data_IF_607920752875
#
_entry.id   IF_607920752875
#
_cell.length_a   1.000
_cell.length_b   1.000
_cell.length_c   1.000
_cell.angle_alpha   90.00
_cell.angle_beta   90.00
_cell.angle_gamma   90.00
#
_symmetry.space_group_name_H-M   'P 1'
#
loop_
_entity.id
_entity.type
_entity.pdbx_description
1 polymer ?
#
# COMPACT_ATOMS: atom_id res chain seq x y z
N UNK A 1 7.13 11.38 17.12
CA UNK A 1 7.16 12.35 16.11
C UNK A 1 7.71 13.61 16.75
N UNK A 2 7.17 14.25 17.83
CA UNK A 2 7.69 15.47 18.17
C UNK A 2 9.12 15.93 18.67
N UNK A 3 9.94 14.50 18.53
CA UNK A 3 10.89 14.27 19.08
C UNK A 3 12.35 14.85 17.75
N UNK A 4 12.16 13.79 16.89
CA UNK A 4 13.08 13.93 15.77
C UNK A 4 12.82 15.42 14.98
N UNK A 5 11.73 16.46 14.86
CA UNK A 5 11.53 17.19 14.58
C UNK A 5 11.77 18.77 15.68
N UNK A 6 12.24 18.07 16.68
CA UNK A 6 12.52 19.27 17.28
C UNK A 6 14.55 18.84 17.42
N UNK A 7 14.85 18.39 17.61
CA UNK A 7 15.93 18.00 17.17
C UNK A 7 17.13 18.28 16.03
N UNK A 8 16.33 18.83 14.87
CA UNK A 8 16.76 18.75 13.66
C UNK A 8 16.79 20.53 13.73
N UNK A 9 15.68 20.93 14.19
CA UNK A 9 15.74 22.57 13.98
C UNK A 9 16.25 23.65 15.39
N UNK A 10 16.61 22.61 16.29
CA UNK A 10 17.70 22.89 17.19
C UNK A 10 19.22 23.20 16.70
N UNK A 11 19.76 22.00 15.97
CA UNK A 11 20.88 22.18 15.53
C UNK A 11 21.06 23.06 14.58
N UNK A 12 20.15 23.44 13.60
CA UNK A 12 20.47 24.68 12.19
C UNK A 12 20.81 25.76 12.82
N UNK A 13 20.41 26.28 13.92
CA UNK A 13 20.69 27.58 14.53
C UNK A 13 21.61 27.79 15.01
N UNK A 14 22.53 26.56 15.69
CA UNK A 14 23.47 27.17 16.54
C UNK A 14 25.00 27.26 15.37
N UNK A 15 24.88 26.98 14.15
CA UNK A 15 26.50 27.56 13.48
C UNK A 15 27.11 28.41 13.16
N UNK A 16 26.14 29.76 13.68
CA UNK A 16 25.84 30.99 13.37
C UNK A 16 26.18 32.13 14.91
N UNK A 17 26.71 31.69 15.31
CA UNK A 17 27.32 32.62 16.96
C UNK A 17 27.73 31.57 17.88
N UNK A 18 29.21 31.75 18.53
CA UNK A 18 29.18 31.16 20.01
C UNK A 18 29.37 32.31 20.61
N UNK A 19 27.91 31.51 21.45
CA UNK A 19 27.36 32.13 22.55
C UNK A 19 27.82 30.94 24.06
N UNK A 20 28.43 31.08 24.60
CA UNK A 20 29.12 30.36 26.04
C UNK A 20 27.56 30.57 26.60
N UNK A 21 26.74 29.08 26.44
CA UNK A 21 25.43 28.60 27.04
C UNK A 21 25.89 27.72 28.34
N UNK A 22 25.70 28.52 29.74
CA UNK A 22 25.77 28.30 31.08
C UNK A 22 25.29 26.72 30.92
N UNK A 23 25.98 25.80 31.47
CA UNK A 23 25.76 24.29 31.75
C UNK A 23 24.64 24.40 32.61
N UNK A 24 23.54 25.13 32.66
CA UNK A 24 22.42 25.03 33.22
C UNK A 24 21.28 24.57 32.43
N UNK A 25 21.51 25.01 31.30
CA UNK A 25 20.45 24.72 30.60
C UNK A 25 20.64 23.36 29.40
N UNK A 26 21.89 22.87 29.41
CA UNK A 26 22.19 21.02 29.12
C UNK A 26 21.73 20.38 30.29
N UNK A 27 21.93 20.70 31.06
CA UNK A 27 21.26 19.94 32.68
C UNK A 27 19.37 19.68 32.62
N UNK A 28 19.12 20.80 32.13
CA UNK A 28 17.73 21.14 32.28
C UNK A 28 16.94 20.23 31.08
N UNK A 29 17.59 20.66 29.64
CA UNK A 29 17.61 19.89 28.56
C UNK A 29 16.94 18.00 28.88
N UNK A 30 18.89 17.46 29.24
CA UNK A 30 18.42 16.15 29.92
C UNK A 30 17.59 15.54 30.99
N UNK A 31 17.32 16.88 31.91
CA UNK A 31 16.38 16.11 32.89
C UNK A 31 14.55 16.24 32.32
N UNK A 32 14.81 17.30 31.45
CA UNK A 32 13.49 17.39 30.70
C UNK A 32 13.44 15.83 29.89
N UNK A 33 14.44 15.37 29.03
CA UNK A 33 14.14 14.14 28.46
C UNK A 33 14.04 12.95 29.23
N UNK A 34 14.61 12.96 30.43
CA UNK A 34 15.04 11.79 31.16
C UNK A 34 13.36 11.68 32.13
N UNK A 35 12.42 12.85 32.38
CA UNK A 35 11.00 13.31 32.96
C UNK A 35 9.94 13.14 31.74
N UNK A 36 10.50 12.93 30.52
CA UNK A 36 9.38 12.99 28.96
C UNK A 36 8.78 11.58 29.20
N UNK A 37 7.51 11.55 29.45
CA UNK A 37 6.94 10.04 29.35
C UNK A 37 7.58 9.43 27.89
N UNK A 38 8.20 8.38 27.81
CA UNK A 38 8.13 7.09 27.04
C UNK A 38 7.02 6.56 26.68
N UNK A 39 5.73 7.37 26.06
CA UNK A 39 4.56 6.84 25.98
C UNK A 39 4.46 5.16 25.16
N UNK A 40 5.32 4.37 25.82
CA UNK A 40 4.87 2.52 25.00
C UNK A 40 3.88 2.21 25.78
N UNK A 41 3.46 3.06 27.09
CA UNK A 41 1.78 2.16 27.44
C UNK A 41 0.80 2.35 26.52
N UNK A 42 0.70 3.86 25.50
CA UNK A 42 -0.39 4.46 24.52
C UNK A 42 -0.38 3.03 23.21
N UNK A 43 0.54 2.85 23.25
CA UNK A 43 0.65 1.74 22.04
C UNK A 43 0.35 0.45 21.97
N UNK A 44 1.13 -0.11 22.89
CA UNK A 44 0.24 -1.67 23.70
C UNK A 44 -1.09 -1.78 24.07
N UNK A 45 -1.49 -0.41 24.56
CA UNK A 45 -3.32 -0.40 24.81
C UNK A 45 -3.70 -0.18 23.34
N UNK A 46 -3.57 0.39 22.36
CA UNK A 46 -3.80 0.58 21.48
C UNK A 46 -3.71 -0.62 20.28
N UNK A 47 -2.84 -1.36 20.24
CA UNK A 47 -2.65 -2.93 19.77
C UNK A 47 -3.66 -3.38 20.68
N UNK A 48 -3.79 -3.67 21.85
CA UNK A 48 -4.41 -4.85 22.60
C UNK A 48 -6.01 -4.00 21.90
N UNK A 49 -6.66 -2.71 22.31
CA UNK A 49 -8.17 -2.57 21.35
C UNK A 49 -7.87 -2.79 20.28
N UNK A 50 -6.91 -2.99 19.35
CA UNK A 50 -7.20 -3.22 17.82
C UNK A 50 -7.27 -4.80 17.61
N UNK A 51 -6.63 -5.63 18.63
CA UNK A 51 -6.78 -6.91 18.31
C UNK A 51 -7.93 -7.56 18.57
N UNK A 52 -8.80 -6.70 19.78
CA UNK A 52 -10.41 -6.76 20.34
C UNK A 52 -11.03 -6.31 19.17
N UNK A 53 -10.76 -5.27 18.25
CA UNK A 53 -12.00 -4.89 17.21
C UNK A 53 -11.61 -5.99 16.16
N UNK A 54 -10.27 -6.48 15.42
CA UNK A 54 -10.12 -7.23 14.94
C UNK A 54 -11.07 -8.95 14.97
N UNK A 55 -11.06 -9.11 16.14
CA UNK A 55 -11.45 -10.26 16.74
C UNK A 55 -13.25 -10.93 16.81
N UNK A 56 -13.26 -9.50 16.96
CA UNK A 56 -14.73 -8.48 16.50
C UNK A 56 -15.43 -8.89 15.37
N UNK A 57 -14.51 -8.08 14.55
CA UNK A 57 -14.74 -8.01 13.23
C UNK A 57 -14.32 -9.32 12.24
N UNK A 58 -13.55 -10.33 12.89
CA UNK A 58 -13.25 -11.39 11.67
C UNK A 58 -14.60 -12.43 12.03
N UNK A 59 -15.81 -12.15 12.41
CA UNK A 59 -17.03 -12.91 12.65
C UNK A 59 -17.95 -12.48 11.79
N UNK A 60 -17.46 -11.21 10.97
CA UNK A 60 -18.63 -11.02 9.75
C UNK A 60 -18.14 -10.39 8.55
N UNK A 61 -18.45 -11.21 7.71
CA UNK A 61 -18.20 -10.54 6.09
C UNK A 61 -18.30 -9.13 6.03
N UNK A 62 -16.97 -8.31 5.18
CA UNK A 62 -17.67 -6.68 5.59
C UNK A 62 -18.56 -6.59 4.60
N UNK A 63 -19.08 -5.54 5.17
CA UNK A 63 -19.95 -4.61 3.90
C UNK A 63 -20.03 -3.54 3.15
N UNK A 64 -18.56 -3.70 3.00
CA UNK A 64 -18.26 -2.22 2.34
C UNK A 64 -16.69 -2.72 2.07
N UNK A 65 -16.11 -2.57 0.86
CA UNK A 65 -14.96 -2.75 0.04
C UNK A 65 -15.06 -1.69 -0.73
N UNK A 66 -13.74 -1.37 -1.17
CA UNK A 66 -13.01 -0.05 -1.97
C UNK A 66 -12.05 -0.37 -2.50
N UNK A 67 -11.40 -0.38 -3.72
CA UNK A 67 -10.46 -0.17 -4.33
C UNK A 67 -9.73 1.14 -4.70
N UNK A 68 -8.93 1.51 -4.03
CA UNK A 68 -8.43 2.95 -4.13
C UNK A 68 -6.81 2.41 -4.38
N UNK A 69 -6.84 3.70 -5.97
CA UNK A 69 -5.32 4.13 -6.65
C UNK A 69 -4.84 4.71 -5.66
N UNK A 70 -3.48 4.65 -5.14
CA UNK A 70 -2.70 5.04 -4.26
C UNK A 70 -1.28 5.92 -5.09
N UNK A 71 -1.16 5.19 -5.72
CA UNK A 71 0.09 5.33 -6.37
C UNK A 71 -0.39 5.39 -8.15
N UNK A 72 -0.13 5.83 -9.15
CA UNK A 72 -0.57 6.48 -10.59
C UNK A 72 0.59 5.47 -11.56
N UNK A 73 1.95 5.53 -10.89
CA UNK A 73 2.50 4.92 -11.91
C UNK A 73 3.65 5.38 -12.52
N UNK A 74 3.30 7.17 -12.44
CA UNK A 74 3.79 7.88 -13.12
C UNK A 74 4.94 8.41 -12.70
N UNK A 75 6.20 9.08 -13.58
CA UNK A 75 6.83 9.15 -13.01
C UNK A 75 7.37 10.26 -11.68
N UNK A 76 7.78 9.41 -10.95
CA UNK A 76 8.04 9.75 -9.45
C UNK A 76 7.00 9.57 -8.21
N UNK A 77 5.89 8.88 -9.05
CA UNK A 77 4.70 8.19 -8.09
C UNK A 77 5.16 6.23 -8.08
N UNK A 78 5.25 5.54 -7.20
CA UNK A 78 5.07 4.23 -7.37
C UNK A 78 3.47 3.60 -8.03
N UNK A 79 3.44 2.56 -8.89
CA UNK A 79 2.46 1.97 -9.05
C UNK A 79 1.78 1.13 -7.36
N UNK A 80 1.07 1.47 -6.84
CA UNK A 80 0.27 0.92 -5.55
C UNK A 80 -0.86 0.99 -5.53
N UNK A 81 -1.73 -0.02 -5.08
CA UNK A 81 -3.42 0.17 -4.69
C UNK A 81 -3.55 -0.44 -3.41
N UNK A 82 -4.56 0.49 -2.96
CA UNK A 82 -5.06 0.30 -1.44
C UNK A 82 -6.35 0.14 -1.90
N UNK A 83 -6.03 -1.34 -0.78
CA UNK A 83 -7.97 -2.04 -0.95
C UNK A 83 -8.17 -1.41 0.90
N UNK A 84 -9.12 -0.85 0.91
CA UNK A 84 -10.06 -1.09 2.35
C UNK A 84 -11.32 -1.53 2.72
N UNK A 85 -11.60 -1.89 3.90
CA UNK A 85 -12.76 -2.24 4.38
C UNK A 85 -13.05 -1.59 5.49
N UNK A 86 -14.38 -1.81 6.03
CA UNK A 86 -14.62 -1.92 7.38
C UNK A 86 -13.65 -2.30 8.24
N UNK A 87 -13.31 -3.82 8.15
CA UNK A 87 -12.40 -4.44 9.61
C UNK A 87 -10.57 -4.36 9.20
N UNK A 88 -10.35 -4.49 7.71
CA UNK A 88 -9.05 -4.67 7.32
C UNK A 88 -8.95 -3.88 5.85
N UNK A 89 -7.24 -3.87 6.08
CA UNK A 89 -6.90 -2.67 5.23
C UNK A 89 -5.49 -3.76 4.37
N UNK A 90 -5.96 -3.82 2.80
CA UNK A 90 -4.71 -4.44 2.18
C UNK A 90 -4.19 -3.61 0.97
N UNK A 91 -2.33 -3.77 1.13
CA UNK A 91 -1.60 -2.58 0.11
C UNK A 91 -1.47 -3.53 -1.00
N UNK A 92 -1.31 -3.59 -2.10
CA UNK A 92 -0.89 -3.82 -3.33
C UNK A 92 0.28 -3.38 -4.02
N UNK A 93 1.27 -3.39 -3.84
CA UNK A 93 2.90 -3.09 -4.25
C UNK A 93 3.14 -1.60 -3.35
N UNK A 94 4.44 -1.65 -2.96
CA UNK A 94 4.50 -0.85 -2.17
C UNK A 94 6.16 0.15 -2.48
N UNK A 95 6.00 0.97 -3.36
CA UNK A 95 7.23 1.46 -4.13
C UNK A 95 7.50 2.72 -3.04
N UNK A 96 8.80 3.10 -3.27
CA UNK A 96 9.46 4.40 -2.84
C UNK A 96 8.53 5.06 -2.82
N UNK A 97 8.15 6.46 -2.17
CA UNK A 97 7.12 7.25 -1.24
C UNK A 97 5.87 6.90 -0.99
N UNK A 98 5.21 5.45 -1.52
CA UNK A 98 3.81 5.12 -0.66
C UNK A 98 3.64 5.67 0.43
N UNK A 99 4.56 5.88 1.18
CA UNK A 99 4.10 6.33 2.42
C UNK A 99 3.62 7.70 2.71
N UNK A 100 4.46 8.56 1.54
CA UNK A 100 4.01 9.90 1.44
C UNK A 100 2.91 10.32 0.86
N UNK A 101 3.06 9.47 -0.16
CA UNK A 101 1.62 9.73 -1.12
C UNK A 101 0.18 9.27 0.09
N UNK A 102 0.58 8.38 0.79
CA UNK A 102 -0.53 7.70 1.96
C UNK A 102 -0.84 9.23 3.18
N UNK A 103 0.09 9.74 3.44
CA UNK A 103 0.30 11.16 4.16
C UNK A 103 -0.15 12.21 3.93
N UNK A 104 -0.06 12.38 1.68
CA UNK A 104 -0.63 13.70 1.46
C UNK A 104 -1.94 13.34 1.12
N UNK A 105 -2.37 11.96 0.72
CA UNK A 105 -3.76 11.82 0.59
C UNK A 105 -4.89 11.47 1.98
N UNK A 106 -4.22 11.63 3.11
CA UNK A 106 -4.85 11.15 4.18
C UNK A 106 -5.42 10.01 4.72
N UNK A 107 -4.51 9.34 3.74
CA UNK A 107 -5.00 7.75 3.75
C UNK A 107 -4.40 7.34 5.22
N UNK A 108 -5.55 6.73 5.63
CA UNK A 108 -5.09 5.98 7.53
C UNK A 108 -4.42 4.57 6.68
N UNK A 109 -3.42 4.48 7.25
CA UNK A 109 -2.62 3.00 7.01
C UNK A 109 -2.74 2.57 8.61
N UNK A 110 -3.86 2.81 9.47
CA UNK A 110 -4.13 2.55 10.46
C UNK A 110 -5.35 1.06 10.49
N UNK A 111 -4.80 0.12 10.14
CA UNK A 111 -4.99 -1.69 10.24
C UNK A 111 -4.64 -2.37 8.63
N UNK A 112 -3.63 -1.75 8.51
CA UNK A 112 -2.63 -2.20 7.20
C UNK A 112 -2.72 -4.25 7.84
N UNK A 113 -3.18 -4.74 7.23
CA UNK A 113 -2.61 -6.49 7.93
C UNK A 113 -2.07 -7.06 6.63
N UNK A 114 -2.47 -6.79 5.92
CA UNK A 114 -1.34 -7.32 4.16
C UNK A 114 -1.03 -6.61 3.34
N UNK A 115 0.02 -6.78 3.06
CA UNK A 115 0.92 -6.22 1.71
C UNK A 115 1.39 -7.18 0.55
N UNK A 116 0.55 -7.05 -0.32
CA UNK A 116 1.17 -8.40 -1.79
C UNK A 116 1.75 -7.24 -2.75
N UNK A 117 3.00 -8.45 -3.18
CA UNK A 117 4.17 -7.60 -3.89
C UNK A 117 3.92 -8.23 -5.67
N UNK A 118 3.70 -7.83 -6.63
CA UNK A 118 4.12 -8.95 -7.75
C UNK A 118 5.38 -9.22 -8.24
N UNK A 119 6.27 -8.08 -7.61
CA UNK A 119 7.41 -8.69 -8.04
C UNK A 119 8.91 -8.15 -6.39
N UNK A 120 9.85 -8.74 -6.86
CA UNK A 120 10.97 -8.15 -6.02
C UNK A 120 11.70 -7.61 -6.06
N UNK A 121 11.46 -6.45 -7.12
CA UNK A 121 12.23 -5.23 -7.36
C UNK A 121 12.26 -4.70 -6.49
N UNK A 122 13.05 -3.17 -6.40
CA UNK A 122 13.16 -1.99 -5.98
C UNK A 122 11.99 -1.29 -5.74
N UNK A 123 11.38 -1.16 -7.00
CA UNK A 123 10.42 -0.07 -7.77
C UNK A 123 8.92 -0.75 -6.72
N UNK A 124 9.09 -1.90 -6.38
CA UNK A 124 7.33 -2.35 -5.73
C UNK A 124 8.04 -2.38 -4.02
N UNK A 125 9.00 -2.68 -3.87
CA UNK A 125 9.57 -3.02 -2.48
C UNK A 125 10.26 -1.62 -1.63
N UNK A 126 10.69 -1.13 -2.08
CA UNK A 126 11.24 0.27 -1.61
C UNK A 126 10.96 1.11 -0.81
N UNK A 127 9.85 1.26 -0.68
CA UNK A 127 8.76 1.87 -0.22
C UNK A 127 8.53 1.02 1.76
N UNK A 128 8.76 -0.17 1.61
CA UNK A 128 8.47 -1.08 2.50
C UNK A 128 9.25 -0.83 4.08
N UNK A 129 10.34 -0.15 4.09
CA UNK A 129 11.33 0.07 5.27
C UNK A 129 10.67 1.21 5.77
N UNK A 130 10.16 2.64 5.23
CA UNK A 130 9.72 3.47 5.59
C UNK A 130 8.20 2.74 5.93
N UNK A 131 7.77 2.95 5.16
CA UNK A 131 5.67 2.24 5.73
C UNK A 131 6.36 1.51 7.00
N UNK A 132 6.60 0.33 7.00
CA UNK A 132 7.07 -0.67 8.23
C UNK A 132 7.17 0.33 9.79
N UNK A 133 7.93 1.26 9.33
CA UNK A 133 8.48 2.28 10.51
C UNK A 133 7.03 3.17 11.04
N UNK A 134 6.59 3.78 9.86
CA UNK A 134 5.43 4.47 9.84
C UNK A 134 4.05 3.42 10.50
N UNK A 135 4.06 2.02 10.16
CA UNK A 135 2.59 1.60 10.92
C UNK A 135 3.11 1.04 12.09
N UNK A 136 4.53 0.55 12.46
CA UNK A 136 4.78 0.52 14.07
C UNK A 136 4.22 1.65 14.81
N UNK A 137 4.69 2.86 14.28
CA UNK A 137 4.19 4.25 15.27
C UNK A 137 2.91 4.39 15.13
N UNK A 138 1.87 3.97 13.89
CA UNK A 138 0.82 4.35 14.54
C UNK A 138 -0.28 2.99 14.86
N UNK A 139 0.68 1.83 15.68
CA UNK A 139 0.57 1.12 16.71
C UNK A 139 -0.51 -0.11 15.71
N UNK A 140 0.22 -0.97 14.49
CA UNK A 140 0.17 -1.74 14.33
C UNK A 140 0.77 -3.13 15.02
N UNK A 141 0.01 -4.06 14.91
CA UNK A 141 0.75 -5.54 16.28
C UNK A 141 1.62 -6.12 15.25
N UNK A 142 0.70 -6.62 13.50
CA UNK A 142 1.13 -7.59 12.74
C UNK A 142 1.25 -7.15 11.58
N UNK A 143 1.76 -7.42 10.52
CA UNK A 143 1.46 -7.40 9.07
C UNK A 143 2.38 -8.89 8.60
N UNK A 144 1.20 -9.24 7.15
CA UNK A 144 2.09 -10.42 6.71
C UNK A 144 2.21 -9.59 5.26
N UNK A 145 3.38 -10.06 4.48
CA UNK A 145 3.94 -9.79 3.36
C UNK A 145 3.82 -10.71 2.54
N UNK A 146 3.42 -10.71 1.45
CA UNK A 146 3.13 -11.75 0.03
C UNK A 146 3.99 -11.19 -1.21
N UNK A 147 4.38 -12.56 -1.54
CA UNK A 147 5.07 -11.79 -3.39
C UNK A 147 5.98 -13.22 -3.09
N UNK A 148 6.85 -12.56 -4.69
CA UNK A 148 7.57 -13.96 -4.91
C UNK A 148 8.67 -14.80 -4.29
N UNK A 149 9.13 -15.45 -4.11
CA UNK A 149 10.60 -16.26 -3.66
C UNK A 149 12.01 -15.56 -3.23
N UNK A 150 11.99 -14.88 -1.97
CA UNK A 150 13.35 -14.59 -1.77
C UNK A 150 12.73 -13.45 -1.01
N UNK A 151 11.48 -12.77 -1.00
CA UNK A 151 10.68 -11.67 -0.12
C UNK A 151 11.67 -11.39 1.41
N UNK A 152 11.61 -12.73 2.35
CA UNK A 152 11.70 -12.56 2.98
C UNK A 152 13.34 -12.42 3.37
N UNK A 153 14.26 -13.25 2.31
CA UNK A 153 15.35 -12.65 2.96
C UNK A 153 15.87 -11.30 2.75
N UNK A 154 14.83 -10.49 1.25
CA UNK A 154 14.88 -9.07 1.37
C UNK A 154 14.96 -8.05 2.25
N UNK A 155 13.44 -8.69 3.00
CA UNK A 155 12.99 -8.13 4.58
C UNK A 155 14.42 -8.03 5.71
N UNK A 156 14.77 -9.56 5.64
CA UNK A 156 15.96 -9.88 6.76
C UNK A 156 16.52 -9.01 6.53
N UNK A 157 17.39 -8.27 5.41
CA UNK A 157 18.45 -7.78 5.05
C UNK A 157 18.27 -6.07 5.67
N UNK A 158 16.74 -5.72 5.23
CA UNK A 158 16.11 -4.55 5.48
C UNK A 158 16.32 -4.47 7.04
N UNK A 159 15.91 -5.65 7.83
CA UNK A 159 15.95 -5.01 9.51
C UNK A 159 17.66 -4.84 9.94
N UNK A 160 18.42 -4.30 9.07
CA UNK A 160 20.28 -3.96 9.56
C UNK A 160 19.96 -2.34 10.05
N UNK A 161 18.39 -1.55 9.03
CA UNK A 161 18.35 -0.25 9.18
C UNK A 161 17.14 0.15 9.37
N UNK A 162 16.14 -1.06 9.43
CA UNK A 162 14.80 -0.75 10.16
C UNK A 162 14.67 -1.58 11.37
N UNK A 163 14.19 -0.84 12.52
CA UNK A 163 14.29 -1.54 14.12
C UNK A 163 12.24 -1.55 14.14
N UNK A 164 11.83 -2.48 14.08
CA UNK A 164 10.92 -2.79 14.43
C UNK A 164 10.79 -3.84 15.65
N UNK A 165 10.49 -3.00 16.76
CA UNK A 165 10.51 -3.26 18.64
C UNK A 165 8.76 -4.05 18.40
N UNK A 166 7.72 -3.06 18.08
CA UNK A 166 6.36 -3.28 18.55
C UNK A 166 5.51 -3.98 17.06
N UNK A 167 6.28 -4.05 15.88
CA UNK A 167 5.40 -5.03 14.72
C UNK A 167 6.32 -6.50 14.10
N UNK A 168 5.42 -6.94 14.28
CA UNK A 168 5.49 -8.02 13.80
C UNK A 168 5.34 -8.41 12.44
N UNK A 169 6.63 -8.79 11.34
CA UNK A 169 6.34 -9.30 10.40
C UNK A 169 6.81 -10.78 9.69
N UNK A 170 5.57 -11.03 8.93
CA UNK A 170 5.66 -12.30 8.42
C UNK A 170 5.57 -12.44 6.96
N UNK A 171 6.39 -12.97 6.23
CA UNK A 171 6.92 -13.60 5.11
C UNK A 171 6.05 -14.45 4.25
N UNK A 172 5.56 -14.50 3.80
CA UNK A 172 4.68 -15.33 2.70
C UNK A 172 4.94 -15.58 0.95
N UNK A 173 5.97 -16.97 0.68
CA UNK A 173 5.94 -17.19 -0.46
C UNK A 173 5.02 -17.63 -1.31
N UNK A 174 4.81 -16.55 -2.20
CA UNK A 174 3.58 -17.20 -3.53
C UNK A 174 4.20 -18.27 -4.31
N UNK A 175 3.87 -19.52 -3.70
CA UNK A 175 4.20 -20.71 -4.47
C UNK A 175 2.98 -21.26 -5.19
N UNK A 176 3.38 -21.70 -6.53
CA UNK A 176 1.94 -22.41 -7.04
C UNK A 176 1.25 -23.64 -6.58
N UNK A 177 -0.64 -22.70 -6.51
CA UNK A 177 -1.20 -23.98 -5.95
C UNK A 177 -1.73 -23.77 -4.54
N UNK A 178 -0.43 -23.04 -4.20
CA UNK A 178 -1.08 -22.30 -2.72
C UNK A 178 -2.27 -21.21 -2.99
N UNK A 179 -2.52 -20.92 -1.75
CA UNK A 179 -3.43 -19.88 -1.89
C UNK A 179 -4.17 -18.98 -0.79
N UNK A 180 -4.09 -17.66 -0.43
CA UNK A 180 -4.42 -16.99 0.93
C UNK A 180 -5.64 -16.65 1.14
N UNK A 181 -6.54 -16.72 2.41
CA UNK A 181 -7.79 -17.42 2.53
C UNK A 181 -8.24 -16.39 3.84
N UNK A 182 -8.94 -15.11 4.09
CA UNK A 182 -9.64 -14.80 5.74
C UNK A 182 -11.11 -14.54 5.02
N UNK A 183 -11.41 -13.79 6.03
CA UNK A 183 -12.75 -13.51 6.50
C UNK A 183 -13.25 -12.61 5.05
N UNK A 184 -12.56 -11.66 4.46
CA UNK A 184 -12.95 -10.60 3.06
C UNK A 184 -12.95 -11.38 1.83
N UNK A 185 -11.34 -12.04 1.47
CA UNK A 185 -11.47 -13.09 0.50
C UNK A 185 -10.49 -14.04 0.47
N UNK A 186 -10.66 -14.59 -0.65
CA UNK A 186 -9.40 -15.42 -0.99
C UNK A 186 -8.74 -14.72 -2.10
N UNK A 187 -7.57 -15.37 -2.14
CA UNK A 187 -6.36 -14.62 -3.27
C UNK A 187 -5.57 -16.21 -3.35
N UNK A 188 -5.92 -16.22 -4.71
CA UNK A 188 -5.11 -17.48 -5.31
C UNK A 188 -4.02 -16.38 -5.87
N UNK A 189 -2.49 -16.96 -6.13
CA UNK A 189 -1.73 -16.95 -6.70
C UNK A 189 -1.37 -17.39 -8.25
N UNK A 190 -0.86 -16.76 -9.12
CA UNK A 190 -0.56 -17.13 -10.40
C UNK A 190 0.90 -16.63 -10.74
N UNK A 191 1.83 -17.30 -10.35
CA UNK A 191 3.29 -17.33 -10.68
C UNK A 191 3.09 -17.50 -12.20
N UNK A 192 4.22 -15.89 -12.85
CA UNK A 192 4.56 -16.07 -14.05
C UNK A 192 5.93 -16.24 -13.98
N UNK A 193 6.75 -17.36 -14.52
CA UNK A 193 8.24 -17.26 -14.45
C UNK A 193 8.69 -17.50 -15.62
N UNK A 194 9.49 -16.61 -16.50
CA UNK A 194 10.41 -16.81 -17.99
C UNK A 194 10.50 -18.35 -17.98
N UNK A 195 11.09 -19.09 -18.88
CA UNK A 195 11.68 -19.99 -19.02
C UNK A 195 13.41 -20.45 -19.07
N UNK A 196 13.44 -19.16 -19.61
CA UNK A 196 15.21 -18.77 -19.49
C UNK A 196 15.53 -18.26 -17.54
N UNK A 197 15.35 -19.23 -16.53
CA UNK A 197 15.38 -18.64 -15.48
C UNK A 197 17.25 -18.65 -15.62
N UNK A 198 18.21 -18.02 -14.87
CA UNK A 198 19.60 -17.98 -14.93
C UNK A 198 19.30 -19.49 -13.89
N UNK A 199 20.14 -20.47 -14.68
CA UNK A 199 20.37 -21.87 -14.17
C UNK A 199 21.41 -21.45 -12.77
N UNK A 200 21.54 -21.89 -11.63
CA UNK A 200 22.43 -21.46 -10.32
C UNK A 200 23.41 -22.93 -10.99
N UNK A 201 24.42 -22.61 -12.06
CA UNK A 201 25.23 -23.41 -12.43
C UNK A 201 26.01 -23.77 -10.62
N UNK A 202 26.06 -24.88 -10.29
CA UNK A 202 26.81 -25.19 -8.80
C UNK A 202 27.65 -25.17 -8.85
N UNK A 203 29.04 -24.36 -9.38
CA UNK A 203 29.82 -24.56 -10.06
C UNK A 203 29.99 -22.96 -9.89
N UNK A 204 29.61 -21.98 -9.92
CA UNK A 204 29.85 -20.55 -10.06
C UNK A 204 30.00 -20.10 -9.30
N UNK A 205 31.72 -19.34 -8.78
CA UNK A 205 32.01 -18.47 -7.80
C UNK A 205 31.80 -17.20 -8.27
N UNK A 206 30.47 -16.59 -7.99
CA UNK A 206 30.07 -15.27 -8.15
C UNK A 206 30.50 -13.93 -7.14
N UNK A 207 31.75 -13.36 -7.44
CA UNK A 207 31.82 -12.10 -6.38
C UNK A 207 33.21 -12.64 -5.73
N UNK A 208 33.70 -11.56 -5.48
CA UNK A 208 34.59 -11.48 -4.37
C UNK A 208 34.23 -11.44 -2.89
N UNK A 209 34.55 -11.74 -2.65
CA UNK A 209 33.80 -12.31 -0.32
C UNK A 209 34.03 -11.09 0.10
N UNK A 210 32.88 -10.44 0.01
CA UNK A 210 32.63 -9.20 0.47
C UNK A 210 33.04 -9.74 2.28
N UNK A 211 33.37 -8.68 3.02
CA UNK A 211 33.19 -8.93 4.36
C UNK A 211 31.73 -8.58 4.98
N UNK A 212 31.40 -9.39 5.69
CA UNK A 212 29.61 -9.05 6.22
C UNK A 212 30.13 -8.12 7.33
N UNK A 213 29.44 -6.85 6.96
CA UNK A 213 29.51 -5.99 8.39
C UNK A 213 28.28 -6.89 9.30
N UNK A 214 28.38 -7.42 10.08
CA UNK A 214 27.29 -7.93 11.05
C UNK A 214 27.24 -6.85 12.01
N UNK A 215 27.60 -5.64 12.12
CA UNK A 215 27.28 -4.86 13.15
C UNK A 215 25.63 -4.12 12.97
N UNK A 216 25.35 -4.87 14.18
CA UNK A 216 24.07 -4.14 14.95
C UNK A 216 24.09 -3.03 15.30
N UNK A 217 24.21 -1.87 14.11
CA UNK A 217 24.27 -0.68 14.68
C UNK A 217 23.02 0.29 15.67
N UNK A 218 22.00 -0.92 15.92
CA UNK A 218 20.95 -0.28 16.49
C UNK A 218 20.96 -1.43 18.00
N UNK A 219 21.99 -2.26 17.85
CA UNK A 219 22.36 -3.18 19.45
C UNK A 219 21.93 -2.10 20.59
N UNK A 220 22.40 -1.11 20.35
CA UNK A 220 22.20 -0.11 22.10
C UNK A 220 20.32 0.05 22.49
N UNK A 221 19.89 -0.21 21.06
CA UNK A 221 18.22 0.03 21.78
C UNK A 221 17.47 -1.11 21.72
N UNK A 222 18.23 -1.98 21.25
CA UNK A 222 17.54 -3.47 21.05
C UNK A 222 17.52 -4.32 22.64
N UNK A 223 18.38 -3.31 23.94
CA UNK A 223 18.23 -3.94 25.41
C UNK A 223 19.06 -5.23 25.73
N UNK A 224 19.95 -5.52 25.21
CA UNK A 224 21.06 -6.59 25.76
C UNK A 224 22.25 -5.65 26.20
N UNK A 225 22.11 -5.47 27.42
CA UNK A 225 23.48 -4.72 28.16
C UNK A 225 24.69 -6.02 27.86
N UNK A 226 25.58 -6.24 27.02
CA UNK A 226 26.74 -6.47 27.05
C UNK A 226 27.50 -6.50 25.41
N UNK A 227 27.73 -4.85 25.57
CA UNK A 227 29.06 -5.03 24.04
C UNK A 227 29.97 -5.55 24.28
N UNK A 228 29.66 -7.45 24.47
CA UNK A 228 30.93 -8.48 24.05
C UNK A 228 31.88 -7.48 22.49
N UNK A 229 32.68 -6.72 22.17
CA UNK A 229 33.45 -7.05 21.22
C UNK A 229 32.88 -8.53 20.89
N UNK A 230 32.53 -9.14 20.74
CA UNK A 230 33.18 -10.51 19.92
C UNK A 230 34.25 -10.05 18.72
N UNK A 231 35.21 -9.57 18.48
CA UNK A 231 36.80 -9.88 17.82
C UNK A 231 36.64 -11.55 18.31
N UNK A 232 35.62 -12.07 17.53
CA UNK A 232 36.47 -13.46 17.57
C UNK A 232 37.34 -14.13 16.70
N UNK A 233 39.03 -14.30 16.86
CA UNK A 233 39.73 -14.18 15.72
C UNK A 233 39.27 -15.81 15.22
N UNK A 234 38.35 -15.58 14.11
CA UNK A 234 37.96 -16.93 13.30
C UNK A 234 36.48 -16.82 13.29
N UNK A 235 35.55 -15.78 13.63
CA UNK A 235 34.34 -16.03 12.47
C UNK A 235 34.66 -16.17 11.12
N UNK A 236 34.70 -17.40 11.27
CA UNK A 236 34.29 -18.04 9.33
C UNK A 236 33.50 -16.73 8.74
N UNK A 237 33.59 -15.80 7.51
CA UNK A 237 33.27 -14.98 6.68
C UNK A 237 32.46 -15.84 6.46
N UNK A 238 31.04 -15.98 6.82
CA UNK A 238 29.95 -16.35 5.91
C UNK A 238 30.05 -16.05 4.66
N UNK A 239 30.60 -16.98 3.39
CA UNK A 239 30.50 -16.49 2.48
C UNK A 239 28.95 -16.45 1.95
N UNK A 240 28.50 -15.72 2.03
CA UNK A 240 27.16 -15.49 1.21
C UNK A 240 27.70 -15.59 -0.38
N UNK A 241 26.74 -16.95 -0.73
CA UNK A 241 26.77 -17.14 -2.69
C UNK A 241 25.57 -16.32 -2.89
N UNK A 242 26.16 -15.48 -3.76
CA UNK A 242 25.42 -14.21 -4.65
C UNK A 242 24.80 -15.57 -5.22
N UNK A 243 23.39 -15.67 -4.86
CA UNK A 243 22.31 -16.72 -5.67
C UNK A 243 21.54 -15.96 -7.06
N UNK A 244 21.71 -16.21 -8.11
CA UNK A 244 21.11 -15.47 -9.13
C UNK A 244 19.52 -15.05 -9.08
N UNK A 245 19.42 -13.42 -8.97
CA UNK A 245 17.78 -13.40 -8.68
C UNK A 245 17.09 -13.97 -9.60
N UNK A 246 16.24 -14.88 -8.60
CA UNK A 246 15.04 -15.33 -9.80
C UNK A 246 13.92 -14.90 -10.29
N UNK A 247 13.78 -14.16 -11.82
CA UNK A 247 13.35 -13.62 -12.62
C UNK A 247 11.39 -14.57 -12.23
N UNK A 248 11.06 -14.02 -11.19
CA UNK A 248 9.54 -14.07 -10.68
C UNK A 248 8.72 -12.91 -10.86
N UNK A 249 7.50 -13.20 -11.09
CA UNK A 249 6.67 -12.67 -11.16
C UNK A 249 5.12 -13.15 -10.49
N UNK A 250 4.51 -12.58 -9.75
CA UNK A 250 3.12 -13.27 -8.98
C UNK A 250 2.00 -11.89 -9.77
N UNK A 251 0.97 -12.83 -10.75
CA UNK A 251 -0.59 -11.77 -10.58
C UNK A 251 -1.20 -12.68 -9.69
N UNK A 252 -2.58 -11.25 -9.17
CA UNK A 252 -3.33 -11.90 -7.44
C UNK A 252 -4.42 -12.46 -8.61
N UNK A 253 -5.11 -13.08 -7.94
CA UNK A 253 -6.74 -13.26 -8.74
C UNK A 253 -7.45 -13.30 -6.89
N UNK A 254 -8.33 -12.32 -6.86
CA UNK A 254 -9.23 -11.90 -5.18
C UNK A 254 -10.21 -11.94 -5.84
N UNK A 255 -10.64 -12.78 -5.08
CA UNK A 255 -12.15 -13.51 -4.93
C UNK A 255 -12.94 -13.20 -3.47
N UNK A 256 -14.34 -11.76 -3.57
CA UNK A 256 -14.16 -11.57 -2.23
C UNK A 256 -15.48 -12.86 -1.63
N UNK A 257 -15.95 -12.63 -0.71
CA UNK A 257 -16.38 -13.75 -0.22
C UNK A 257 -17.54 -13.47 -0.19
N UNK A 258 -18.62 -14.38 -0.47
CA UNK A 258 -20.26 -14.02 -0.91
C UNK A 258 -20.60 -14.00 0.55
N UNK A 259 -21.63 -12.82 0.72
CA UNK A 259 -22.69 -12.26 1.62
C UNK A 259 -23.85 -12.35 1.70
N UNK A 260 -24.71 -13.25 2.44
CA UNK A 260 -26.22 -13.18 2.61
C UNK A 260 -26.93 -12.12 2.27
N UNK A 261 -27.74 -12.12 1.78
CA UNK A 261 -28.83 -10.96 1.31
C UNK A 261 -29.33 -10.11 2.52
N UNK A 262 -29.60 -8.83 2.47
CA UNK A 262 -30.00 -8.23 4.05
C UNK A 262 -31.49 -8.79 4.20
N UNK A 263 -31.96 -9.10 5.23
CA UNK A 263 -32.92 -9.15 6.32
C UNK A 263 -34.10 -8.59 5.77
N UNK A 264 -35.13 -8.31 5.09
CA UNK A 264 -36.35 -7.14 4.83
C UNK A 264 -37.17 -7.39 6.03
N UNK A 265 -37.01 -6.68 6.88
CA UNK A 265 -38.07 -6.58 8.34
C UNK A 265 -39.14 -6.50 7.32
N UNK A 266 -39.63 -5.65 6.87
CA UNK A 266 -41.23 -5.69 6.33
C UNK A 266 -41.62 -6.86 5.52
N UNK A 267 -40.73 -7.32 5.15
CA UNK A 267 -41.22 -8.83 4.68
C UNK A 267 -41.66 -9.69 5.26
N UNK A 268 -40.94 -9.84 6.65
CA UNK A 268 -41.11 -10.68 7.75
C UNK A 268 -42.49 -10.32 8.30
N UNK A 269 -42.81 -8.81 8.67
CA UNK A 269 -43.69 -8.49 9.46
C UNK A 269 -45.15 -9.06 8.78
N UNK A 270 -44.82 -9.05 7.18
CA UNK A 270 -46.42 -9.05 6.28
C UNK A 270 -46.34 -10.83 6.36
N UNK A 271 -45.60 -11.21 6.64
CA UNK A 271 -45.16 -12.91 6.64
C UNK A 271 -45.48 -13.72 7.73
N UNK A 272 -46.14 -12.62 8.99
CA UNK A 272 -46.49 -12.51 10.39
C UNK A 272 -45.29 -13.30 10.96
N UNK A 273 -43.96 -13.25 11.27
CA UNK A 273 -42.79 -13.24 11.99
C UNK A 273 -42.46 -12.23 12.94
N UNK A 274 -42.78 -13.20 14.28
CA UNK A 274 -42.56 -11.99 15.55
C UNK A 274 -41.04 -11.79 15.48
N UNK A 275 -40.89 -10.65 16.11
CA UNK A 275 -39.79 -10.06 16.48
C UNK A 275 -38.60 -11.30 17.49
N UNK A 276 -37.46 -11.46 17.29
CA UNK A 276 -36.64 -12.66 18.09
C UNK A 276 -35.79 -13.42 17.31
N UNK A 277 -36.20 -14.97 17.74
CA UNK A 277 -34.82 -15.60 17.08
C UNK A 277 -35.05 -16.04 15.91
N UNK A 278 -36.15 -15.87 15.67
CA UNK A 278 -36.88 -16.35 14.04
C UNK A 278 -36.43 -15.70 13.47
N UNK A 279 -36.09 -14.44 13.34
CA UNK A 279 -35.81 -13.71 12.60
C UNK A 279 -34.22 -13.79 12.17
N UNK A 280 -33.49 -14.06 13.17
CA UNK A 280 -31.91 -14.64 13.63
C UNK A 280 -31.76 -15.64 12.70
N UNK A 281 -32.87 -16.49 12.74
CA UNK A 281 -32.50 -17.79 11.72
C UNK A 281 -32.87 -17.45 10.30
N UNK A 282 -34.20 -16.95 9.75
CA UNK A 282 -34.33 -16.19 8.23
C UNK A 282 -32.81 -15.37 8.15
N UNK A 283 -32.19 -14.93 8.58
CA UNK A 283 -31.03 -14.01 8.28
C UNK A 283 -29.81 -15.17 7.90
N UNK A 284 -29.81 -16.08 9.27
CA UNK A 284 -28.81 -16.85 8.32
C UNK A 284 -29.40 -18.36 7.30
N UNK A 285 -30.37 -17.65 6.68
CA UNK A 285 -30.57 -18.80 5.60
C UNK A 285 -31.31 -20.15 5.92
N UNK A 286 -31.61 -19.70 7.38
CA UNK A 286 -32.68 -21.44 7.76
C UNK A 286 -34.46 -20.69 7.82
N UNK A 287 -35.36 -21.87 6.82
CA UNK A 287 -36.14 -21.82 6.92
C UNK A 287 -37.00 -21.86 8.29
N UNK A 288 -38.40 -21.22 8.84
CA UNK A 288 -38.81 -20.96 10.06
C UNK A 288 -40.34 -21.20 9.77
N UNK A 289 -40.69 -22.66 10.45
CA UNK A 289 -41.88 -22.96 10.59
C UNK A 289 -42.58 -22.02 12.08
N UNK A 290 -43.56 -21.35 11.46
CA UNK A 290 -44.36 -20.41 12.85
C UNK A 290 -45.07 -21.05 13.26
N UNK A 291 -45.67 -20.76 14.60
CA UNK A 291 -46.60 -21.49 15.63
C UNK A 291 -48.31 -21.71 14.43
N UNK A 292 -48.49 -21.49 13.49
CA UNK A 292 -49.73 -21.53 12.60
C UNK A 292 -49.38 -22.61 12.07
N UNK A 293 -48.06 -23.06 11.60
CA UNK A 293 -47.70 -24.45 10.72
C UNK A 293 -47.29 -23.60 9.51
N UNK A 294 -47.44 -22.26 9.41
CA UNK A 294 -47.09 -21.58 8.48
C UNK A 294 -45.33 -21.73 7.93
N UNK A 295 -44.52 -22.42 6.89
CA UNK A 295 -43.57 -22.43 6.53
C UNK A 295 -42.80 -21.15 5.86
N UNK A 296 -41.97 -20.24 6.17
CA UNK A 296 -41.52 -18.84 5.84
C UNK A 296 -40.15 -19.17 5.17
N UNK A 297 -39.78 -19.14 4.14
CA UNK A 297 -38.58 -19.77 3.47
C UNK A 297 -37.59 -18.00 4.02
N UNK A 298 -36.03 -18.18 4.11
CA UNK A 298 -35.21 -17.13 4.16
C UNK A 298 -35.39 -16.58 3.01
N UNK A 299 -35.37 -17.00 1.58
CA UNK A 299 -35.26 -16.45 0.27
C UNK A 299 -36.10 -15.39 -0.14
N UNK A 300 -37.53 -15.98 0.21
CA UNK A 300 -38.95 -15.13 0.57
C UNK A 300 -38.37 -13.72 0.86
N UNK A 301 -37.49 -13.60 2.44
CA UNK A 301 -37.57 -12.75 3.09
C UNK A 301 -36.24 -11.80 3.05
N UNK A 302 -35.68 -11.85 2.16
CA UNK A 302 -33.82 -11.49 2.52
C UNK A 302 -33.79 -10.83 1.13
N UNK A 303 -32.75 -9.86 0.92
CA UNK A 303 -32.72 -9.29 -0.46
C UNK A 303 -31.83 -10.10 -1.42
N UNK A 304 -31.11 -9.95 -2.71
CA UNK A 304 -30.33 -10.58 -3.31
C UNK A 304 -28.90 -10.79 -2.37
N UNK A 305 -28.38 -12.50 -2.95
CA UNK A 305 -27.09 -12.77 -2.06
C UNK A 305 -25.84 -11.88 -2.79
N UNK A 306 -25.10 -11.00 -2.25
CA UNK A 306 -23.85 -10.78 -2.98
C UNK A 306 -23.06 -11.70 -3.13
N UNK A 307 -23.19 -12.33 -4.00
CA UNK A 307 -21.86 -13.30 -4.62
C UNK A 307 -20.31 -12.66 -4.28
N UNK A 308 -20.33 -11.83 -4.62
CA UNK A 308 -18.57 -11.29 -4.21
C UNK A 308 -18.05 -10.77 -5.39
N UNK A 309 -17.67 -9.70 -5.88
CA UNK A 309 -17.15 -9.68 -7.07
C UNK A 309 -15.19 -10.24 -7.11
N UNK A 310 -14.75 -10.48 -8.38
CA UNK A 310 -13.79 -10.54 -8.42
C UNK A 310 -12.66 -9.33 -9.06
N UNK A 311 -11.76 -9.55 -8.75
CA UNK A 311 -10.99 -8.87 -9.14
C UNK A 311 -9.34 -9.12 -9.20
N UNK A 312 -8.67 -8.60 -10.16
CA UNK A 312 -7.21 -9.06 -10.60
C UNK A 312 -5.86 -8.21 -10.87
N UNK A 313 -4.59 -8.50 -9.89
CA UNK A 313 -3.51 -7.70 -10.21
C UNK A 313 -2.78 -8.51 -10.94
N UNK A 314 -2.36 -7.84 -12.14
CA UNK A 314 -1.22 -8.42 -13.47
C UNK A 314 -0.42 -7.26 -13.71
N UNK A 315 1.29 -7.93 -13.36
CA UNK A 315 2.52 -7.23 -13.91
C UNK A 315 3.59 -7.92 -14.35
N UNK A 316 3.28 -7.31 -15.68
CA UNK A 316 4.14 -7.96 -16.82
C UNK A 316 5.48 -7.38 -16.84
N UNK A 317 7.06 -7.60 -16.61
CA UNK A 317 7.47 -6.42 -16.47
C UNK A 317 7.87 -6.39 -18.31
N UNK A 318 8.30 -7.27 -18.90
CA UNK A 318 8.84 -7.63 -20.28
C UNK A 318 8.45 -8.54 -21.10
N UNK A 319 9.09 -8.74 -22.58
CA UNK A 319 8.78 -9.42 -23.44
C UNK A 319 9.07 -10.73 -23.45
N UNK A 320 9.59 -11.34 -22.24
CA UNK A 320 10.06 -12.88 -22.03
C UNK A 320 8.28 -13.31 -20.70
N UNK A 321 8.05 -12.42 -20.31
CA UNK A 321 7.12 -12.65 -19.06
C UNK A 321 6.04 -12.64 -19.86
N UNK A 322 5.47 -11.92 -21.03
CA UNK A 322 4.50 -11.73 -22.10
C UNK A 322 4.15 -12.95 -22.68
N UNK A 323 5.49 -14.09 -23.09
CA UNK A 323 5.06 -15.15 -23.71
C UNK A 323 4.72 -16.13 -22.83
N UNK A 324 5.07 -16.08 -21.08
CA UNK A 324 4.44 -17.22 -20.82
C UNK A 324 3.43 -16.96 -19.81
N UNK A 325 2.71 -15.39 -20.01
CA UNK A 325 1.23 -15.11 -19.55
C UNK A 325 0.37 -15.45 -21.07
N UNK A 326 0.87 -15.86 -22.59
CA UNK A 326 0.49 -16.01 -23.61
C UNK A 326 -0.12 -17.88 -23.24
N UNK A 327 0.98 -18.84 -22.77
CA UNK A 327 1.01 -19.69 -22.73
C UNK A 327 0.21 -20.34 -21.33
N UNK A 328 0.01 -19.62 -19.97
CA UNK A 328 -0.74 -19.27 -19.02
C UNK A 328 -2.52 -18.41 -19.34
N UNK A 329 -2.28 -18.19 -20.82
CA UNK A 329 -4.06 -17.65 -20.83
C UNK A 329 -5.26 -18.54 -20.50
N UNK A 330 -5.02 -19.94 -20.64
CA UNK A 330 -6.35 -20.79 -20.52
C UNK A 330 -6.76 -20.53 -18.78
N UNK A 331 -5.31 -20.03 -17.83
CA UNK A 331 -5.59 -19.91 -16.71
C UNK A 331 -6.52 -18.92 -15.97
N UNK A 332 -6.68 -17.91 -17.24
CA UNK A 332 -7.69 -16.47 -17.12
C UNK A 332 -8.66 -16.63 -17.94
N UNK A 333 -8.83 -17.58 -19.04
CA UNK A 333 -9.91 -17.57 -19.66
C UNK A 333 -11.27 -17.91 -18.73
N UNK A 334 -11.05 -18.23 -17.66
CA UNK A 334 -12.27 -18.76 -16.63
C UNK A 334 -13.06 -17.26 -15.86
N UNK A 335 -12.15 -16.65 -16.06
CA UNK A 335 -12.39 -15.09 -15.35
C UNK A 335 -12.97 -14.04 -16.50
N UNK A 336 -12.81 -14.65 -17.66
CA UNK A 336 -13.19 -13.44 -18.91
C UNK A 336 -14.00 -13.71 -19.12
N UNK A 337 -14.59 -12.92 -20.35
CA UNK A 337 -16.11 -12.72 -21.08
C UNK A 337 -16.33 -14.43 -21.46
N UNK A 338 -15.89 -15.29 -20.85
CA UNK A 338 -16.23 -16.93 -21.99
C UNK A 338 -16.48 -17.55 -20.24
N UNK A 339 -16.28 -16.94 -19.32
CA UNK A 339 -16.33 -17.77 -17.73
C UNK A 339 -17.86 -18.21 -17.74
N UNK A 340 -17.89 -19.34 -17.41
CA UNK A 340 -19.42 -20.19 -17.30
C UNK A 340 -20.35 -19.45 -15.99
N UNK A 341 -19.58 -19.14 -15.00
CA UNK A 341 -20.48 -18.12 -13.93
C UNK A 341 -20.28 -16.90 -13.93
N UNK A 342 -21.36 -16.18 -14.28
CA UNK A 342 -20.95 -14.25 -14.11
C UNK A 342 -20.29 -13.95 -12.82
N UNK A 343 -20.61 -14.89 -11.85
CA UNK A 343 -19.72 -14.50 -10.41
C UNK A 343 -18.22 -14.88 -10.65
N UNK A 344 -17.94 -15.14 -11.88
CA UNK A 344 -16.25 -15.17 -12.19
C UNK A 344 -15.94 -14.17 -12.41
N UNK A 345 -16.63 -13.79 -14.06
CA UNK A 345 -15.95 -12.45 -14.55
C UNK A 345 -15.08 -11.29 -13.39
N UNK A 346 -14.43 -11.01 -14.02
CA UNK A 346 -13.33 -9.79 -13.63
C UNK A 346 -14.33 -8.54 -13.17
N UNK A 347 -14.83 -8.38 -11.97
CA UNK A 347 -15.16 -6.96 -12.55
C UNK A 347 -14.25 -5.63 -12.31
N UNK A 348 -12.91 -5.72 -11.87
CA UNK A 348 -11.45 -5.11 -12.39
C UNK A 348 -10.38 -6.23 -12.27
N UNK A 349 -9.55 -5.17 -13.31
CA UNK A 349 -8.01 -5.82 -13.63
C UNK A 349 -7.31 -4.73 -13.35
N UNK A 350 -6.10 -4.78 -12.30
CA UNK A 350 -5.59 -3.75 -12.54
C UNK A 350 -4.56 -3.89 -13.29
N UNK A 351 -3.50 -3.21 -13.88
CA UNK A 351 -2.18 -3.68 -14.86
C UNK A 351 -1.15 -2.60 -14.09
N UNK A 352 -0.30 -3.13 -13.65
CA UNK A 352 0.76 -2.87 -13.25
C UNK A 352 1.88 -2.77 -14.37
N UNK A 353 1.81 -3.29 -15.47
CA UNK A 353 2.54 -3.69 -16.96
C UNK A 353 3.11 -1.80 -17.20
N UNK A 354 4.55 -2.60 -17.90
CA UNK A 354 5.02 -0.87 -18.15
C UNK A 354 4.05 -0.76 -19.75
N UNK A 355 4.13 0.81 -20.20
CA UNK A 355 3.66 0.98 -21.22
C UNK A 355 4.12 0.40 -22.81
N UNK A 356 5.43 -0.17 -22.35
CA UNK A 356 6.22 -1.09 -23.90
C UNK A 356 5.59 -1.95 -24.12
N UNK A 357 5.45 -2.62 -22.48
CA UNK A 357 4.76 -4.26 -22.97
C UNK A 357 3.22 -4.14 -22.97
N UNK A 358 2.30 -2.95 -22.59
CA UNK A 358 1.08 -2.73 -22.44
C UNK A 358 0.46 -2.22 -23.93
N UNK A 359 1.64 -2.08 -24.59
CA UNK A 359 0.77 -1.60 -26.21
C UNK A 359 1.71 -2.53 -27.00
N UNK A 360 1.73 -3.23 -26.78
CA UNK A 360 1.97 -4.68 -27.53
C UNK A 360 0.41 -5.38 -28.02
N UNK A 361 0.65 -5.88 -29.61
CA UNK A 361 -0.64 -6.47 -29.40
C UNK A 361 -1.00 -7.80 -29.10
N UNK A 362 -0.17 -8.79 -28.42
CA UNK A 362 -0.45 -9.73 -28.23
C UNK A 362 -0.92 -9.29 -26.15
N UNK A 363 -0.60 -8.34 -25.79
CA UNK A 363 -1.23 -8.09 -24.54
C UNK A 363 -2.79 -7.43 -24.69
N UNK A 364 -2.79 -6.76 -26.00
CA UNK A 364 -4.04 -5.89 -26.42
C UNK A 364 -5.06 -7.03 -26.20
N UNK A 365 -4.93 -8.10 -26.81
CA UNK A 365 -5.47 -9.26 -27.49
C UNK A 365 -5.92 -10.14 -25.96
N UNK A 366 -4.94 -10.71 -25.36
CA UNK A 366 -4.96 -10.26 -23.71
C UNK A 366 -6.15 -9.92 -22.83
N UNK A 367 -5.94 -8.46 -22.73
CA UNK A 367 -7.02 -7.44 -22.34
C UNK A 367 -8.34 -7.61 -22.88
N UNK A 368 -8.30 -7.84 -24.26
CA UNK A 368 -9.96 -7.74 -24.89
C UNK A 368 -10.55 -9.03 -24.95
N UNK A 369 -10.39 -10.02 -24.58
CA UNK A 369 -10.44 -11.54 -23.97
C UNK A 369 -11.41 -10.83 -22.44
N UNK A 370 -11.24 -9.91 -21.69
CA UNK A 370 -12.22 -9.41 -19.99
C UNK A 370 -13.44 -9.01 -21.43
N UNK A 371 -14.36 -8.99 -20.15
CA UNK A 371 -16.18 -9.05 -20.12
C UNK A 371 -15.67 -7.18 -20.33
N UNK A 372 -16.75 -6.39 -21.43
CA UNK A 372 -17.18 -5.48 -21.81
C UNK A 372 -17.47 -4.38 -20.08
N UNK A 373 -17.73 -5.05 -19.50
CA UNK A 373 -18.27 -4.82 -17.93
C UNK A 373 -16.79 -4.80 -17.27
N UNK A 374 -15.74 -5.69 -17.66
CA UNK A 374 -14.65 -4.97 -16.84
C UNK A 374 -13.92 -3.83 -16.82
N UNK A 375 -13.39 -3.26 -15.58
CA UNK A 375 -12.43 -2.15 -15.54
C UNK A 375 -11.90 -2.58 -15.35
N UNK A 376 -10.39 -2.00 -16.62
CA UNK A 376 -9.37 -1.83 -16.93
C UNK A 376 -8.44 -0.58 -15.90
N UNK A 377 -7.48 -0.60 -15.00
CA UNK A 377 -6.79 0.18 -14.42
C UNK A 377 -5.28 0.11 -14.74
N UNK A 378 -5.07 1.13 -15.72
CA UNK A 378 -3.84 0.40 -15.79
C UNK A 378 -2.73 1.69 -15.39
N UNK A 379 -1.37 1.49 -14.10
CA UNK A 379 -0.81 2.06 -13.45
C UNK A 379 0.46 1.94 -13.97
N UNK A 380 1.39 2.93 -14.60
CA UNK A 380 2.57 2.66 -15.30
C UNK A 380 2.87 4.03 -15.81
N UNK A 381 3.58 4.17 -16.38
CA UNK A 381 4.02 5.68 -16.75
C UNK A 381 3.72 6.45 -17.91
N UNK A 382 2.48 6.05 -18.46
CA UNK A 382 2.01 6.49 -18.82
C UNK A 382 0.74 7.63 -18.42
N UNK A 383 0.46 7.30 -16.81
CA UNK A 383 0.07 8.45 -16.36
C UNK A 383 0.87 9.60 -16.10
N UNK A 384 0.34 10.61 -15.84
CA UNK A 384 0.92 11.75 -15.39
C UNK A 384 1.06 12.56 -14.43
N UNK A 385 0.22 12.37 -13.78
CA UNK A 385 -0.34 13.06 -11.99
C UNK A 385 0.40 11.76 -10.81
N UNK A 386 1.37 12.49 -10.48
CA UNK A 386 1.81 11.87 -9.48
C UNK A 386 1.03 11.72 -8.18
N UNK A 387 0.02 12.54 -7.89
CA UNK A 387 -0.50 13.12 -6.77
C UNK A 387 -0.18 13.84 -5.60
N UNK A 388 1.32 14.04 -5.96
CA UNK A 388 1.86 14.86 -4.46
C UNK A 388 1.48 16.72 -5.07
N UNK A 389 0.39 17.08 -4.47
CA UNK A 389 -0.30 18.36 -4.53
C UNK A 389 0.83 19.36 -3.28
N UNK A 390 1.14 19.23 -2.60
CA UNK A 390 1.72 19.54 -2.20
C UNK A 390 3.19 20.18 -2.55
N UNK A 391 3.80 19.42 -3.19
CA UNK A 391 5.05 19.55 -4.17
C UNK A 391 4.77 20.60 -5.09
N UNK A 392 4.02 20.56 -5.63
CA UNK A 392 3.44 21.33 -6.76
C UNK A 392 3.31 22.97 -5.84
N UNK A 393 2.43 22.78 -5.10
CA UNK A 393 2.07 24.36 -4.50
C UNK A 393 3.35 25.00 -4.23
N UNK A 394 4.04 23.95 -3.30
CA UNK A 394 5.19 24.68 -2.23
C UNK A 394 6.55 25.21 -3.98
N UNK A 395 6.53 24.17 -5.09
CA UNK A 395 7.33 24.97 -5.94
C UNK A 395 6.81 26.19 -6.50
N UNK A 396 5.13 25.92 -6.83
CA UNK A 396 4.84 27.36 -7.04
C UNK A 396 5.03 28.68 -6.58
N UNK A 397 5.21 28.05 -5.61
CA UNK A 397 5.61 29.47 -4.25
C UNK A 397 7.04 29.99 -4.66
N UNK A 398 7.80 29.00 -4.40
CA UNK A 398 9.27 28.77 -4.65
C UNK A 398 9.90 29.78 -6.19
N UNK A 399 9.28 29.09 -7.07
CA UNK A 399 9.05 30.02 -8.21
C UNK A 399 9.17 31.25 -8.62
N UNK A 400 7.99 32.02 -7.58
CA UNK A 400 7.93 33.46 -7.71
C UNK A 400 8.84 34.03 -7.38
N UNK A 401 10.14 33.29 -6.80
CA UNK A 401 11.45 34.25 -5.77
C UNK A 401 12.28 34.05 -6.90
N UNK A 402 12.61 33.25 -7.34
CA UNK A 402 13.92 32.91 -8.80
C UNK A 402 13.25 31.57 -9.68
N UNK A 403 12.81 32.01 -10.56
CA UNK A 403 12.38 30.98 -11.94
C UNK A 403 13.46 29.88 -12.43
N UNK A 404 14.90 30.04 -12.11
CA UNK A 404 16.14 29.63 -12.54
C UNK A 404 16.17 28.07 -11.65
N UNK A 405 16.15 28.68 -10.21
CA UNK A 405 16.63 27.59 -8.95
C UNK A 405 15.45 27.02 -9.29
N UNK A 406 14.18 27.58 -9.15
CA UNK A 406 13.13 27.03 -9.05
C UNK A 406 11.78 26.36 -9.73
N UNK A 407 13.11 26.08 -10.74
CA UNK A 407 11.91 25.51 -12.37
C UNK A 407 10.37 25.07 -11.65
N UNK A 408 9.40 24.87 -12.72
CA UNK A 408 7.86 24.71 -12.65
C UNK A 408 7.82 22.77 -13.12
N UNK A 409 7.57 21.87 -12.25
CA UNK A 409 7.40 20.58 -12.21
C UNK A 409 6.80 20.73 -13.90
N UNK A 410 6.72 19.72 -14.51
CA UNK A 410 6.45 19.41 -15.42
C UNK A 410 4.87 18.45 -15.75
N UNK A 411 4.58 17.72 -14.67
CA UNK A 411 3.64 16.95 -14.08
C UNK A 411 2.04 17.99 -14.68
N UNK A 412 1.14 16.90 -15.39
CA UNK A 412 0.04 17.72 -15.60
C UNK A 412 -1.20 17.17 -14.56
N UNK A 413 -2.40 17.47 -14.76
CA UNK A 413 -3.95 16.58 -13.94
C UNK A 413 -3.70 15.38 -14.73
N UNK A 414 -4.12 14.11 -14.37
CA UNK A 414 -4.78 13.37 -15.17
C UNK A 414 -5.82 13.64 -16.47
N UNK A 415 -5.43 13.19 -17.49
CA UNK A 415 -6.10 13.04 -18.73
C UNK A 415 -7.17 12.13 -18.71
N UNK A 416 -8.44 12.20 -19.87
CA UNK A 416 -9.20 11.20 -19.85
C UNK A 416 -9.03 9.60 -20.33
N UNK A 417 -7.83 9.45 -20.51
CA UNK A 417 -6.59 8.58 -20.94
C UNK A 417 -6.10 7.79 -19.60
N UNK A 418 -5.82 8.29 -18.48
CA UNK A 418 -4.94 8.49 -17.20
C UNK A 418 -5.88 8.11 -16.08
N UNK A 419 -5.46 7.33 -15.39
CA UNK A 419 -5.89 6.93 -13.87
C UNK A 419 -5.29 8.12 -13.23
N UNK A 420 -6.24 9.17 -12.09
CA UNK A 420 -5.69 9.69 -10.90
C UNK A 420 -5.50 9.41 -9.74
N UNK A 421 -4.73 9.88 -9.18
CA UNK A 421 -4.77 9.25 -7.72
C UNK A 421 -5.91 9.09 -7.13
N UNK A 422 -6.07 8.41 -5.85
CA UNK A 422 -7.25 8.72 -5.49
C UNK A 422 -8.35 7.83 -6.12
N UNK A 423 -8.12 7.71 -7.17
CA UNK A 423 -9.63 7.03 -8.06
C UNK A 423 -10.02 5.58 -7.18
N UNK A 424 -11.16 5.60 -6.73
CA UNK A 424 -11.84 4.85 -6.54
C UNK A 424 -12.67 4.19 -6.92
N UNK A 425 -13.09 2.61 -6.62
CA UNK A 425 -13.74 1.65 -7.08
C UNK A 425 -14.43 0.77 -6.16
N UNK A 426 -15.48 1.03 -5.99
CA UNK A 426 -16.60 0.18 -5.10
C UNK A 426 -16.59 -1.42 -5.56
N UNK A 427 -15.81 -2.26 -5.04
CA UNK A 427 -16.43 -3.56 -5.46
C UNK A 427 -17.64 -3.79 -4.38
N UNK A 428 -17.40 -3.05 -3.36
CA UNK A 428 -18.93 -3.54 -2.30
C UNK A 428 -19.35 -2.23 -1.50
N UNK A 429 -20.45 -1.94 -1.47
CA UNK A 429 -21.69 -2.21 -2.79
C UNK A 429 -21.19 -1.51 -4.27
N UNK A 430 -21.72 -2.24 -5.48
CA UNK A 430 -21.50 -2.06 -6.48
C UNK A 430 -21.76 -0.51 -6.79
N UNK A 431 -20.56 0.57 -6.27
CA UNK A 431 -20.56 1.49 -6.85
C UNK A 431 -19.78 1.97 -8.18
N UNK A 432 -19.01 1.22 -8.59
CA UNK A 432 -18.75 1.85 -9.90
C UNK A 432 -16.97 2.60 -9.88
N UNK A 433 -16.54 3.07 -10.73
CA UNK A 433 -15.29 4.32 -10.86
C UNK A 433 -16.05 4.97 -10.38
N UNK A 434 -15.42 5.57 -9.13
CA UNK A 434 -15.19 7.07 -8.82
C UNK A 434 -14.00 7.89 -8.87
N UNK A 435 -13.79 8.83 -9.56
CA UNK A 435 -12.81 10.32 -9.26
C UNK A 435 -13.17 11.68 -9.17
N UNK A 436 -14.17 11.66 -8.05
CA UNK A 436 -13.94 12.81 -6.90
C UNK A 436 -13.09 13.24 -6.17
N UNK A 437 -12.96 12.65 -5.86
CA UNK A 437 -11.24 12.53 -4.63
C UNK A 437 -9.81 13.04 -5.77
N UNK A 438 -9.96 13.03 -6.46
CA UNK A 438 -8.84 13.45 -7.25
C UNK A 438 -8.34 14.58 -6.85
N UNK A 439 -6.92 14.57 -6.68
CA UNK A 439 -5.62 15.83 -6.47
C UNK A 439 -6.01 16.48 -7.44
N UNK A 440 -6.19 17.52 -7.44
CA UNK A 440 -6.01 18.55 -8.69
C UNK A 440 -4.98 19.53 -8.61
N UNK A 441 -3.91 20.35 -9.49
CA UNK A 441 -3.11 20.68 -9.68
C UNK A 441 -3.89 22.10 -9.62
N UNK A 442 -3.91 23.19 -8.81
CA UNK A 442 -4.57 24.88 -9.21
C UNK A 442 -3.90 25.53 -8.81
N UNK A 443 -3.05 26.22 -10.48
CA UNK A 443 -2.25 27.17 -10.21
C UNK A 443 -2.20 28.56 -9.43
N UNK A 444 -3.44 29.17 -9.61
CA UNK A 444 -4.13 30.35 -9.37
C UNK A 444 -4.12 30.32 -7.43
N UNK A 445 -5.09 29.62 -7.14
CA UNK A 445 -4.77 28.77 -5.96
C UNK A 445 -3.80 29.07 -4.92
N UNK A 446 -2.60 28.74 -5.85
CA UNK A 446 -1.26 28.24 -5.03
C UNK A 446 -0.44 29.92 -5.00
N UNK A 447 -0.72 30.81 -6.23
CA UNK A 447 0.02 32.08 -6.11
C UNK A 447 -1.29 33.09 -4.97
N UNK A 448 -2.32 32.65 -5.49
CA UNK A 448 -3.09 34.14 -4.76
C UNK A 448 -2.62 33.27 -3.10
N UNK A 449 -2.62 32.13 -1.98
CA UNK A 449 -1.89 32.27 -1.21
C UNK A 449 -1.18 32.94 -0.63
N UNK A 450 0.22 33.01 -1.74
CA UNK A 450 1.03 33.68 -0.89
C UNK A 450 0.69 35.18 -1.20
N UNK A 451 0.33 35.60 -1.78
CA UNK A 451 -0.49 37.11 -2.08
C UNK A 451 -1.10 37.78 -1.11
N UNK A 452 -1.70 36.72 0.02
CA UNK A 452 -2.41 37.28 1.08
C UNK A 452 -1.39 36.98 2.53
N UNK A 453 -0.14 36.71 2.40
CA UNK A 453 0.89 36.77 3.05
C UNK A 453 1.10 38.30 3.26
N UNK A 454 0.95 38.68 4.70
CA UNK A 454 1.67 40.17 4.91
C UNK A 454 2.73 40.49 4.27
N UNK A 455 3.00 41.99 3.56
CA UNK A 455 4.34 42.16 3.64
C UNK A 455 5.32 41.54 2.10
N UNK A 456 4.55 40.43 2.11
CA UNK A 456 5.30 39.42 0.84
C UNK A 456 4.85 40.12 -0.50
N UNK A 457 4.29 40.98 -1.01
CA UNK A 457 4.73 41.62 -2.12
C UNK A 457 5.35 42.85 -2.01
N UNK A 458 5.58 43.51 -1.06
CA UNK A 458 6.44 44.29 -0.94
C UNK A 458 8.43 43.73 -1.15
N UNK A 459 8.43 42.82 -0.24
CA UNK A 459 9.80 41.69 -0.16
C UNK A 459 10.02 41.37 -1.68
N UNK A 460 8.99 40.75 -2.16
CA UNK A 460 9.45 40.72 -3.53
C UNK A 460 9.36 41.51 -4.30
N UNK A 461 9.22 42.70 -4.53
CA UNK A 461 9.45 43.90 -5.03
C UNK A 461 11.01 43.99 -4.71
N UNK A 462 11.23 44.27 -3.77
CA UNK A 462 12.93 45.07 -3.15
C UNK A 462 13.57 43.92 -4.07
N UNK A 463 13.33 42.06 -3.93
CA UNK A 463 14.15 40.90 -4.07
C UNK A 463 14.12 41.24 -5.74
N UNK A 464 13.38 41.35 -6.25
CA UNK A 464 13.36 41.47 -8.00
C UNK A 464 14.41 42.45 -8.07
N UNK A 465 13.84 43.41 -7.67
CA UNK A 465 15.32 44.95 -8.05
C UNK A 465 16.42 44.47 -7.58
N UNK A 466 16.88 44.03 -6.13
CA UNK A 466 18.29 43.42 -6.36
C UNK A 466 18.80 42.53 -6.95
N UNK A 467 17.85 41.56 -7.59
CA UNK A 467 18.32 40.42 -8.56
C UNK A 467 18.52 41.02 -10.10
N UNK A 468 17.93 42.60 -10.67
CA UNK A 468 17.96 43.29 -11.61
C UNK A 468 18.96 43.83 -11.38
N UNK A 469 19.80 44.28 -9.92
CA UNK A 469 20.78 44.84 -9.91
C UNK A 469 22.32 44.33 -9.87
N UNK A 470 21.78 42.96 -9.92
CA UNK A 470 23.39 41.71 -9.72
C UNK A 470 23.48 41.30 -11.12
N UNK A 471 22.37 41.17 -12.26
CA UNK A 471 22.70 41.07 -13.22
C UNK A 471 23.28 42.15 -14.21
#
# INVERSE_FOLDING_TARGET
MIRGIFLKSVYVVLVGRSRNYSKSAADNLKDLLLKMPRDTKHIHEAQKHRIRIREKGSKYIPGTVNLQVLGTGAPGSPACVYIFTDQSRYLFNCGEGTQRLAHEHKTKLARLEHIFMTQTTWRHIGGLPGLSLTIQDAGVPEVTLHGPPGLGEIFQAMKRFVVLRELKVNAIECEPGYFYEDNVMRVDYVPIVPRNQPQATANGDWGEPMSVDDTDYYSHERGSGQTTRKSSPGSDSQRIRQKPIEKYVVAYICKLKPRPGVLCLEKCVDRGVPPGPLLGQLKNGIDVTLPNGTVVKANDVRGPDDKGPLFIFIDIPDKEYLQVLQEKRQLFEKYQATANDEENIAAVVVHFTPVEVAEKAEYREFMEKFSPSTKHIILNEKNNSSGNISVHRIQWQLNQLNDLVFPILSETNATENSVPSMANYGLRPRKGYDTNLEPKIVQEEYIEEILKVPGFSEALTVLKNQQRDYL
#
